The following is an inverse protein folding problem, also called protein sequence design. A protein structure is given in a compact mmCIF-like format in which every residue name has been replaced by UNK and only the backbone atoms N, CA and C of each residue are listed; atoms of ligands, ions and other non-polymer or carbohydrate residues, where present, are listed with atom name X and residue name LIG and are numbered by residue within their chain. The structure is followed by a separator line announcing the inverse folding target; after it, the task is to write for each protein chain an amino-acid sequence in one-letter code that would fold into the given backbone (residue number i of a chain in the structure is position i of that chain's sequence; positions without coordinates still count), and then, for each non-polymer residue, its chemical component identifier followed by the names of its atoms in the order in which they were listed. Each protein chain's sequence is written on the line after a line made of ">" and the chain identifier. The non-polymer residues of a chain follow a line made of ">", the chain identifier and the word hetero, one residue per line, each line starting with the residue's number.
data_IF_130410176932
#
_entry.id   IF_130410176932
#
_cell.length_a   1.000
_cell.length_b   1.000
_cell.length_c   1.000
_cell.angle_alpha   90.00
_cell.angle_beta   90.00
_cell.angle_gamma   90.00
#
_symmetry.space_group_name_H-M   'P 1'
#
loop_
_entity.id
_entity.type
_entity.pdbx_description
1 polymer ?
#
# COMPACT_ATOMS: atom_id res chain seq x y z
N UNK A 1 -8.76 -10.53 12.25
CA UNK A 1 -8.75 -8.74 12.17
C UNK A 1 -10.36 -8.35 12.37
N UNK A 2 -11.18 -8.54 13.01
CA UNK A 2 -12.47 -9.24 13.07
C UNK A 2 -13.08 -7.84 12.40
N UNK A 3 -12.59 -6.51 12.65
CA UNK A 3 -13.83 -5.58 13.42
C UNK A 3 -13.45 -4.25 12.27
N UNK A 4 -13.86 -3.36 11.75
CA UNK A 4 -13.98 -2.19 11.04
C UNK A 4 -13.14 -1.22 11.98
N UNK A 5 -13.61 -0.95 13.21
CA UNK A 5 -13.14 -0.58 14.31
C UNK A 5 -10.79 -0.55 14.63
N UNK A 6 -10.75 -1.87 14.81
CA UNK A 6 -9.87 -2.48 14.84
C UNK A 6 -9.50 -2.03 13.72
N UNK A 7 -9.45 -2.27 12.69
CA UNK A 7 -8.50 -2.09 11.18
C UNK A 7 -8.22 -0.55 10.90
N UNK A 8 -8.85 0.60 11.80
CA UNK A 8 -9.23 1.67 11.62
C UNK A 8 -7.49 2.13 12.89
N UNK A 9 -8.08 1.38 13.85
CA UNK A 9 -6.94 1.91 14.68
C UNK A 9 -5.31 1.60 14.42
N UNK A 10 -5.53 0.12 13.35
CA UNK A 10 -4.17 -0.21 13.34
C UNK A 10 -3.50 0.91 12.28
N UNK A 11 -4.68 1.03 11.35
CA UNK A 11 -4.01 2.26 10.09
C UNK A 11 -3.65 3.39 10.87
N UNK A 12 -4.36 4.13 11.99
CA UNK A 12 -4.02 4.95 12.70
C UNK A 12 -2.19 5.08 13.27
N UNK A 13 -2.46 3.74 13.85
CA UNK A 13 -1.15 3.91 14.45
C UNK A 13 0.00 3.79 13.60
N UNK A 14 -0.08 2.89 12.10
CA UNK A 14 0.65 2.77 11.20
C UNK A 14 1.20 4.47 10.50
N UNK A 15 0.21 5.07 10.34
CA UNK A 15 0.66 6.38 10.46
C UNK A 15 1.30 7.41 11.51
N UNK A 16 0.89 7.12 12.17
CA UNK A 16 1.43 8.11 13.33
C UNK A 16 3.34 7.57 14.06
N UNK A 17 3.39 6.05 13.61
CA UNK A 17 4.45 5.58 13.28
C UNK A 17 5.37 6.33 11.92
N UNK A 18 4.42 6.54 11.08
CA UNK A 18 5.78 6.83 9.96
C UNK A 18 5.40 8.56 9.99
N UNK A 19 5.10 9.22 10.81
CA UNK A 19 5.07 10.77 11.07
C UNK A 19 6.30 10.77 11.65
N UNK A 20 6.26 9.99 12.80
CA UNK A 20 7.42 10.20 13.68
C UNK A 20 9.03 9.88 12.53
N UNK A 21 8.81 9.09 11.24
CA UNK A 21 9.99 9.47 10.67
C UNK A 21 9.70 10.61 9.65
N UNK A 22 8.59 10.57 9.10
CA UNK A 22 8.76 11.89 7.94
C UNK A 22 7.29 11.96 8.04
N UNK A 23 6.86 13.47 7.65
CA UNK A 23 5.79 13.81 7.88
C UNK A 23 4.58 13.42 6.53
N UNK A 24 5.79 13.88 5.04
CA UNK A 24 5.21 13.46 3.95
C UNK A 24 4.75 11.80 3.72
N UNK A 25 5.38 10.95 4.53
CA UNK A 25 5.53 9.56 4.54
C UNK A 25 3.98 9.36 5.42
N UNK A 26 3.78 9.93 6.54
CA UNK A 26 2.29 9.23 7.26
C UNK A 26 1.41 10.30 6.23
N UNK A 27 1.40 11.13 5.10
CA UNK A 27 0.40 11.74 4.48
C UNK A 27 0.34 10.78 3.35
N UNK A 28 0.89 9.67 2.39
CA UNK A 28 0.85 9.05 1.63
C UNK A 28 0.42 7.71 2.43
N UNK A 29 0.67 7.01 3.31
CA UNK A 29 0.24 5.89 3.84
C UNK A 29 -1.99 6.48 4.37
N UNK A 30 -1.46 7.49 5.27
CA UNK A 30 -2.98 7.60 5.26
C UNK A 30 -4.11 7.93 4.09
N UNK A 31 -3.29 8.76 3.42
CA UNK A 31 -4.22 8.87 1.97
C UNK A 31 -4.22 7.72 1.07
N UNK A 32 -3.14 6.46 1.41
CA UNK A 32 -3.48 5.10 0.62
C UNK A 32 -4.60 4.26 1.53
N UNK A 33 -4.65 4.52 3.16
CA UNK A 33 -5.56 3.87 3.74
C UNK A 33 -7.26 4.25 3.52
N UNK A 34 -7.36 5.56 3.58
CA UNK A 34 -8.73 6.80 3.16
C UNK A 34 -9.04 5.85 2.08
N UNK A 35 -8.01 5.64 0.72
CA UNK A 35 -8.60 5.07 -0.43
C UNK A 35 -9.23 3.54 -0.66
N UNK A 36 -8.88 3.13 0.45
CA UNK A 36 -9.15 1.44 1.11
C UNK A 36 -10.23 1.56 1.46
N UNK A 37 -10.71 2.67 2.06
CA UNK A 37 -12.09 2.67 2.40
C UNK A 37 -13.07 3.81 1.86
N UNK A 38 -12.92 4.43 1.25
CA UNK A 38 -13.65 4.87 -0.15
C UNK A 38 -14.42 4.22 -0.86
N UNK A 39 -13.54 3.23 -1.81
CA UNK A 39 -13.94 2.36 -2.29
C UNK A 39 -15.20 1.12 -1.75
N UNK A 40 -14.28 0.83 -0.66
CA UNK A 40 -15.27 -0.04 0.70
C UNK A 40 -16.47 0.44 0.97
N UNK A 41 -16.57 1.28 1.04
CA UNK A 41 -18.29 2.30 0.98
C UNK A 41 -19.22 2.47 0.00
N UNK A 42 -18.40 2.41 -0.90
CA UNK A 42 -19.23 1.95 -1.94
C UNK A 42 -19.65 0.60 -2.62
N UNK A 43 -18.71 -0.52 -2.19
CA UNK A 43 -18.80 -2.03 -2.76
C UNK A 43 -19.71 -2.58 -1.42
N UNK A 44 -19.28 -1.89 -0.42
CA UNK A 44 -20.19 -2.77 0.64
C UNK A 44 -20.71 -2.03 1.83
N UNK A 45 -22.33 -2.60 1.79
CA UNK A 45 -22.64 -2.42 3.28
C UNK A 45 -23.19 -2.13 4.35
N UNK A 46 -21.63 -1.40 5.06
CA UNK A 46 -21.36 -1.48 6.28
C UNK A 46 -22.50 -0.99 7.43
N UNK A 47 -22.58 -1.13 8.71
CA UNK A 47 -23.67 -0.58 9.41
C UNK A 47 -23.23 0.52 9.62
N UNK A 48 -24.30 1.72 10.19
CA UNK A 48 -24.05 3.13 10.59
C UNK A 48 -22.72 3.19 11.39
N UNK A 49 -22.67 2.13 11.89
CA UNK A 49 -21.03 2.30 13.42
C UNK A 49 -19.61 2.09 12.42
N UNK A 50 -19.97 1.16 11.55
CA UNK A 50 -18.75 0.98 10.84
C UNK A 50 -18.31 1.65 9.95
N UNK A 51 -19.67 3.05 9.06
CA UNK A 51 -19.75 4.02 8.23
C UNK A 51 -19.14 5.41 9.11
N UNK A 52 -19.31 5.47 10.64
CA UNK A 52 -18.91 6.36 11.29
C UNK A 52 -17.62 6.26 11.87
N UNK A 53 -17.08 5.28 12.25
CA UNK A 53 -15.65 4.81 12.35
C UNK A 53 -14.68 5.03 11.00
N UNK A 54 -15.20 4.72 9.86
CA UNK A 54 -14.86 5.18 8.63
C UNK A 54 -14.61 6.47 8.13
N UNK A 55 -15.48 7.19 8.18
CA UNK A 55 -15.84 8.51 7.77
C UNK A 55 -14.94 9.43 8.75
N UNK A 56 -15.00 9.26 10.18
CA UNK A 56 -13.75 9.42 11.61
C UNK A 56 -12.41 9.47 10.80
N UNK A 57 -12.27 8.10 10.33
CA UNK A 57 -10.88 7.90 9.55
C UNK A 57 -10.29 8.61 8.79
N UNK A 58 -11.73 9.29 7.91
CA UNK A 58 -11.04 9.76 6.43
C UNK A 58 -10.75 11.36 7.24
N UNK A 59 -11.70 11.68 8.19
CA UNK A 59 -11.44 13.02 8.32
C UNK A 59 -10.16 13.37 8.98
N UNK A 60 -9.87 12.12 10.07
CA UNK A 60 -8.00 12.56 10.31
C UNK A 60 -7.18 11.94 9.32
N UNK A 61 -7.31 11.76 8.34
CA UNK A 61 -6.40 11.44 7.11
C UNK A 61 -6.28 13.12 6.24
N UNK A 62 -7.51 13.73 6.31
CA UNK A 62 -7.21 15.04 5.87
C UNK A 62 -6.69 15.98 6.61
N UNK A 63 -6.96 15.90 8.32
CA UNK A 63 -5.57 16.39 9.20
C UNK A 63 -4.37 16.06 9.24
N UNK A 64 -3.77 14.80 9.05
CA UNK A 64 -2.52 14.52 8.78
C UNK A 64 -2.08 15.39 7.58
N UNK A 65 -3.00 15.70 6.50
CA UNK A 65 -2.73 15.91 5.40
C UNK A 65 -2.22 17.93 5.79
N UNK A 66 -3.04 18.41 6.17
CA UNK A 66 -3.15 19.89 6.50
C UNK A 66 -1.53 20.15 7.65
N UNK A 67 -1.76 19.42 8.88
CA UNK A 67 -0.77 19.39 9.18
C UNK A 67 0.53 19.10 8.61
N UNK A 68 0.71 18.56 7.68
CA UNK A 68 2.11 18.05 7.06
C UNK A 68 2.05 19.39 5.79
N UNK A 69 1.37 20.14 5.60
CA UNK A 69 1.62 21.19 4.75
C UNK A 69 2.03 22.41 5.78
N UNK A 70 1.60 22.64 7.24
CA UNK A 70 2.08 23.38 8.20
C UNK A 70 3.50 23.11 8.66
N UNK A 71 4.12 21.51 8.69
CA UNK A 71 5.07 21.44 9.28
C UNK A 71 6.29 21.82 7.81
N UNK A 72 5.56 21.32 6.69
CA UNK A 72 6.86 21.20 5.38
C UNK A 72 6.26 22.51 4.42
N UNK A 73 5.92 23.79 5.16
CA UNK A 73 5.72 25.21 4.31
C UNK A 73 6.96 25.82 3.89
N UNK A 74 8.07 25.45 5.02
CA UNK A 74 9.07 26.17 4.91
C UNK A 74 9.72 25.55 3.62
N UNK A 75 9.63 23.91 3.03
CA UNK A 75 10.11 23.76 2.04
C UNK A 75 9.67 23.64 0.58
N UNK A 76 10.28 24.41 -0.21
CA UNK A 76 9.65 24.57 -1.72
C UNK A 76 8.75 23.04 -2.47
N UNK A 77 9.75 21.99 -2.14
CA UNK A 77 10.00 21.03 -3.03
C UNK A 77 8.79 20.07 -2.21
N UNK A 78 9.07 20.08 -1.28
CA UNK A 78 7.75 19.39 -0.08
C UNK A 78 6.74 20.28 -0.01
N UNK A 79 6.09 21.59 -0.31
CA UNK A 79 5.19 22.65 -0.34
C UNK A 79 4.70 21.82 -2.09
N UNK A 80 4.84 21.51 -2.95
CA UNK A 80 4.24 20.95 -4.08
C UNK A 80 4.25 19.44 -3.87
N UNK A 81 4.97 18.77 -3.50
CA UNK A 81 4.51 17.36 -3.34
C UNK A 81 3.69 17.01 -1.79
N UNK A 82 2.79 18.59 -1.79
CA UNK A 82 1.91 18.20 -0.78
C UNK A 82 0.55 18.96 -1.45
N UNK A 83 0.56 19.46 -2.74
CA UNK A 83 -0.70 19.87 -3.53
C UNK A 83 -1.82 19.04 -3.32
N UNK A 84 -2.83 18.74 -3.32
CA UNK A 84 -3.59 17.75 -3.72
C UNK A 84 -3.60 17.13 -5.10
N UNK A 85 -3.50 17.92 -6.03
CA UNK A 85 -2.69 16.29 -7.61
C UNK A 85 -1.70 15.83 -6.96
N UNK A 86 -0.53 16.30 -6.53
CA UNK A 86 0.68 15.60 -6.08
C UNK A 86 0.21 14.35 -5.48
N UNK A 87 -0.69 14.59 -4.26
CA UNK A 87 -0.65 13.84 -3.53
C UNK A 87 -1.63 12.43 -4.01
N UNK A 88 -2.32 12.86 -4.39
CA UNK A 88 -3.39 12.05 -5.29
C UNK A 88 -2.10 10.97 -5.85
N UNK A 89 -1.55 11.56 -7.56
CA UNK A 89 -0.84 10.61 -7.66
C UNK A 89 0.15 10.34 -7.15
N UNK A 90 0.80 10.48 -6.24
CA UNK A 90 1.86 9.58 -5.02
C UNK A 90 1.20 8.60 -4.42
N UNK A 91 -0.21 8.61 -4.25
CA UNK A 91 -0.77 7.90 -3.05
C UNK A 91 -1.15 6.85 -4.25
N UNK A 92 -1.52 6.53 -5.38
CA UNK A 92 -1.78 6.59 -6.52
C UNK A 92 -0.92 4.92 -6.45
N UNK A 93 0.09 6.16 -6.66
CA UNK A 93 2.37 5.22 -6.99
C UNK A 93 2.13 4.32 -5.84
N UNK A 94 1.96 4.57 -4.46
CA UNK A 94 2.21 3.70 -3.64
C UNK A 94 1.30 2.62 -3.84
N UNK A 95 -0.11 2.76 -3.89
CA UNK A 95 -1.25 1.46 -4.57
C UNK A 95 -0.64 0.66 -5.35
N UNK A 96 -0.08 1.51 -6.43
CA UNK A 96 0.37 0.37 -7.39
C UNK A 96 1.38 -0.65 -6.64
N UNK A 97 2.36 -0.10 -5.88
CA UNK A 97 3.65 -0.62 -5.82
C UNK A 97 3.11 -1.79 -4.42
N UNK A 98 2.20 -1.63 -3.69
CA UNK A 98 1.45 -2.31 -2.58
C UNK A 98 0.57 -3.50 -3.18
N UNK A 99 -0.16 -3.21 -4.03
CA UNK A 99 -0.91 -3.93 -4.87
C UNK A 99 -0.27 -5.22 -5.48
N UNK A 100 0.82 -4.37 -6.77
CA UNK A 100 1.65 -5.25 -7.51
C UNK A 100 2.71 -6.25 -6.28
N UNK A 101 3.30 -5.91 -5.26
CA UNK A 101 4.04 -7.06 -4.33
C UNK A 101 2.55 -7.86 -3.36
N UNK A 102 1.51 -7.50 -3.09
CA UNK A 102 0.60 -8.84 -2.73
C UNK A 102 -0.01 -9.40 -3.32
N UNK A 103 0.59 -8.72 -4.70
CA UNK A 103 -0.14 -9.93 -6.40
C UNK A 103 0.85 -11.40 -6.22
N UNK A 104 1.95 -10.91 -5.88
CA UNK A 104 2.93 -12.09 -5.96
C UNK A 104 3.31 -12.77 -4.54
N UNK A 105 2.70 -12.29 -3.54
CA UNK A 105 3.14 -12.68 -2.22
C UNK A 105 2.05 -13.43 -1.69
N UNK A 106 0.60 -12.96 -2.13
CA UNK A 106 -1.28 -13.95 -1.55
C UNK A 106 -1.36 -14.79 -3.02
N UNK A 107 -1.85 -15.88 -2.38
CA UNK A 107 -2.21 -16.70 -3.31
C UNK A 107 -3.71 -16.27 -4.35
N UNK A 108 -3.61 -15.18 -4.92
CA UNK A 108 -4.32 -14.57 -5.78
C UNK A 108 -4.27 -15.32 -7.19
N UNK A 109 -4.89 -15.30 -8.33
CA UNK A 109 -5.36 -15.27 -9.27
C UNK A 109 -3.87 -15.01 -9.92
N UNK A 110 -3.08 -15.22 -10.97
CA UNK A 110 -1.78 -14.89 -11.77
C UNK A 110 -2.15 -13.80 -12.40
N UNK A 111 -3.27 -12.91 -12.84
CA UNK A 111 -3.69 -11.96 -13.53
C UNK A 111 -4.23 -11.19 -12.17
N UNK A 112 -3.93 -9.58 -12.36
CA UNK A 112 -4.41 -8.83 -11.92
C UNK A 112 -4.94 -7.33 -13.07
N UNK A 113 -5.87 -6.54 -13.32
CA UNK A 113 -5.59 -5.08 -13.43
C UNK A 113 -5.37 -4.42 -12.04
N UNK A 114 -4.51 -3.07 -12.24
CA UNK A 114 -4.31 -1.80 -11.38
C UNK A 114 -4.78 -1.18 -11.71
N UNK A 115 -5.79 -0.47 -11.36
CA UNK A 115 -6.44 0.46 -12.00
C UNK A 115 -5.75 1.84 -11.69
N UNK A 116 -5.80 3.03 -12.03
CA UNK A 116 -5.44 4.19 -11.68
C UNK A 116 -4.47 4.49 -11.46
N UNK A 117 -3.51 4.19 -12.10
CA UNK A 117 -1.79 4.17 -12.46
C UNK A 117 -1.51 5.11 -12.56
N UNK A 118 -0.81 6.20 -11.75
CA UNK A 118 -0.45 7.62 -12.78
C UNK A 118 0.63 7.14 -13.87
N UNK A 119 0.70 8.12 -15.39
CA UNK A 119 1.45 7.97 -16.18
C UNK A 119 2.38 8.83 -16.22
N UNK A 120 1.89 10.30 -15.46
CA UNK A 120 2.68 11.29 -15.40
C UNK A 120 2.81 12.02 -14.53
N UNK A 121 3.11 13.04 -14.25
CA UNK A 121 3.00 14.24 -13.18
C UNK A 121 2.07 15.40 -13.75
N UNK A 122 1.29 15.17 -14.63
CA UNK A 122 0.60 15.67 -14.85
C UNK A 122 -1.45 15.48 -14.78
N UNK A 123 -1.21 14.40 -13.89
CA UNK A 123 -2.48 13.72 -14.06
C UNK A 123 -3.44 12.84 -14.78
N UNK A 124 -2.42 12.59 -15.45
CA UNK A 124 -2.74 10.97 -16.49
C UNK A 124 -2.59 9.86 -15.93
N UNK A 125 -3.53 9.02 -16.20
CA UNK A 125 -4.06 8.08 -15.25
C UNK A 125 -4.04 6.78 -16.52
N UNK A 126 -3.89 5.47 -16.46
CA UNK A 126 -4.35 4.40 -16.42
C UNK A 126 -4.15 3.21 -16.34
N UNK A 127 -4.75 2.19 -16.54
CA UNK A 127 -4.83 0.74 -16.43
C UNK A 127 -3.57 -0.14 -16.29
N UNK A 128 -2.75 -1.03 -15.79
CA UNK A 128 -2.36 -1.59 -15.81
C UNK A 128 -2.57 -3.04 -15.49
N UNK A 129 -2.19 -4.02 -16.50
CA UNK A 129 -2.56 -5.16 -16.11
C UNK A 129 -1.13 -5.88 -15.92
N UNK A 130 -0.81 -6.84 -14.79
CA UNK A 130 0.31 -7.24 -13.86
C UNK A 130 -0.14 -8.87 -14.43
N UNK A 131 0.73 -9.73 -14.89
CA UNK A 131 0.94 -11.16 -14.79
C UNK A 131 2.05 -11.38 -13.79
N UNK A 132 1.99 -13.01 -13.50
CA UNK A 132 3.46 -13.56 -12.68
C UNK A 132 3.09 -15.14 -13.16
N UNK A 133 4.30 -15.50 -13.27
CA UNK A 133 4.59 -17.07 -12.66
C UNK A 133 5.39 -17.17 -11.88
N UNK A 134 6.26 -18.81 -11.69
CA UNK A 134 7.55 -18.35 -10.98
C UNK A 134 8.28 -18.41 -10.71
N UNK A 135 8.86 -17.40 -12.34
CA UNK A 135 10.42 -16.73 -12.79
C UNK A 135 9.77 -15.28 -13.19
N UNK A 136 8.77 -14.77 -14.20
CA UNK A 136 8.35 -13.87 -14.36
C UNK A 136 7.18 -12.61 -14.07
N UNK A 137 7.78 -11.53 -14.30
CA UNK A 137 6.34 -10.44 -13.63
C UNK A 137 6.35 -10.10 -14.79
N UNK A 138 5.23 -9.70 -15.53
CA UNK A 138 4.95 -8.85 -16.64
C UNK A 138 3.84 -7.73 -17.10
N UNK A 139 4.12 -6.09 -16.94
CA UNK A 139 3.36 -5.49 -16.78
C UNK A 139 3.07 -4.96 -18.51
N UNK A 140 1.71 -4.22 -18.36
CA UNK A 140 0.90 -3.64 -19.60
C UNK A 140 0.15 -2.88 -19.63
N UNK A 141 0.30 -1.41 -19.82
CA UNK A 141 2.06 -0.67 -20.48
C UNK A 141 3.09 -0.92 -19.55
N UNK A 142 4.21 -0.76 -19.99
CA UNK A 142 4.86 -1.23 -19.53
C UNK A 142 5.34 0.36 -18.63
N UNK A 143 5.20 0.17 -16.93
CA UNK A 143 5.70 1.44 -16.45
C UNK A 143 6.70 1.98 -15.84
N UNK A 144 7.80 1.10 -16.69
CA UNK A 144 9.03 1.83 -15.49
C UNK A 144 10.06 2.09 -17.06
N UNK A 145 11.04 3.56 -16.68
CA UNK A 145 12.09 3.57 -17.89
C UNK A 145 12.98 2.91 -17.87
N UNK A 146 13.31 1.55 -17.48
CA UNK A 146 14.25 0.55 -17.80
C UNK A 146 13.71 -0.36 -18.60
N UNK A 147 14.51 -1.49 -19.35
CA UNK A 147 14.09 -2.75 -20.48
C UNK A 147 13.36 -3.61 -19.50
N UNK A 148 13.83 -4.18 -18.67
CA UNK A 148 14.27 -4.83 -17.52
C UNK A 148 14.62 -4.30 -15.93
N UNK A 149 13.84 -5.14 -15.10
CA UNK A 149 14.96 -5.68 -13.80
C UNK A 149 14.61 -6.61 -13.11
N UNK A 150 14.90 -6.96 -12.12
CA UNK A 150 14.96 -8.73 -11.28
C UNK A 150 14.38 -7.77 -9.70
N UNK A 151 13.71 -8.60 -9.32
CA UNK A 151 12.98 -8.09 -7.75
C UNK A 151 13.07 -10.14 -7.05
N UNK A 152 13.65 -9.38 -6.03
CA UNK A 152 13.85 -10.91 -5.15
C UNK A 152 13.03 -10.52 -3.60
N UNK A 153 12.40 -11.86 -3.43
CA UNK A 153 11.72 -11.57 -1.87
C UNK A 153 12.29 -12.86 -1.06
N UNK A 154 12.65 -12.51 0.31
CA UNK A 154 13.71 -13.29 0.86
C UNK A 154 12.92 -13.35 2.03
N UNK A 155 12.50 -14.44 2.72
CA UNK A 155 12.23 -14.42 4.19
C UNK A 155 12.02 -15.92 4.62
N UNK A 156 11.50 -15.90 6.17
CA UNK A 156 11.11 -17.16 6.77
C UNK A 156 9.77 -17.93 6.25
N UNK A 157 9.56 -18.65 6.06
CA UNK A 157 7.96 -19.97 5.50
C UNK A 157 7.77 -20.28 7.00
N UNK A 158 6.39 -19.42 8.19
CA UNK A 158 6.01 -20.23 9.03
C UNK A 158 4.62 -21.00 8.12
N UNK A 159 4.43 -22.48 8.64
CA UNK A 159 3.51 -23.09 7.52
C UNK A 159 2.23 -23.41 9.04
N UNK A 160 2.07 -22.24 10.29
CA UNK A 160 1.26 -22.21 10.73
C UNK A 160 0.79 -20.27 10.62
N UNK A 161 -0.39 -19.83 11.18
CA UNK A 161 -0.70 -18.63 11.21
C UNK A 161 -1.13 -18.24 12.73
N UNK A 162 -1.29 -19.06 13.58
CA UNK A 162 -1.73 -18.43 14.80
C UNK A 162 -0.75 -19.44 16.48
N UNK A 163 -0.57 -18.73 17.08
CA UNK A 163 0.52 -18.60 18.18
C UNK A 163 0.13 -18.33 19.43
N UNK A 164 -0.06 -19.66 20.44
CA UNK A 164 -0.58 -19.09 21.36
C UNK A 164 -0.07 -18.35 22.23
N UNK A 165 1.41 -17.91 21.99
CA UNK A 165 2.26 -17.39 23.01
C UNK A 165 3.55 -16.51 22.17
N UNK A 166 3.82 -15.46 22.63
CA UNK A 166 5.04 -14.72 21.58
C UNK A 166 6.12 -15.94 21.37
N UNK A 167 6.55 -16.36 22.48
CA UNK A 167 7.89 -17.65 22.40
C UNK A 167 7.33 -18.74 21.54
N UNK A 168 6.68 -19.05 21.58
CA UNK A 168 6.39 -20.08 20.35
C UNK A 168 6.79 -19.36 19.02
N UNK A 169 5.84 -18.02 18.72
CA UNK A 169 6.15 -17.91 17.73
C UNK A 169 7.86 -17.85 17.34
N UNK A 170 8.81 -17.39 18.11
CA UNK A 170 9.60 -16.72 17.77
C UNK A 170 10.65 -17.90 17.80
N UNK A 171 10.22 -19.15 18.53
CA UNK A 171 10.81 -20.77 18.35
C UNK A 171 11.06 -20.93 16.83
N UNK A 172 9.12 -21.13 16.34
CA UNK A 172 8.85 -21.52 15.12
C UNK A 172 10.19 -20.61 13.89
N UNK A 173 9.90 -19.38 14.01
CA UNK A 173 10.43 -18.17 13.21
C UNK A 173 11.72 -18.73 13.23
N UNK A 174 12.62 -18.83 14.37
CA UNK A 174 13.86 -19.55 14.10
C UNK A 174 14.07 -20.89 13.90
N UNK A 175 13.23 -21.73 13.79
CA UNK A 175 13.25 -23.14 12.98
C UNK A 175 12.96 -22.68 11.26
N UNK A 176 11.81 -22.04 11.11
CA UNK A 176 11.21 -21.97 9.78
C UNK A 176 12.73 -22.06 8.85
N UNK A 177 12.19 -22.75 7.66
CA UNK A 177 13.21 -22.75 6.29
C UNK A 177 13.28 -21.32 5.79
N UNK A 178 13.98 -20.90 5.83
CA UNK A 178 14.70 -19.82 4.95
C UNK A 178 14.22 -19.63 3.12
N UNK A 179 13.73 -19.03 2.47
CA UNK A 179 13.65 -19.05 1.08
C UNK A 179 13.46 -17.35 0.49
N UNK A 180 13.99 -17.63 -0.51
CA UNK A 180 14.30 -17.01 -2.06
C UNK A 180 13.66 -17.18 -3.04
N UNK A 181 12.51 -16.09 -3.35
CA UNK A 181 12.09 -16.12 -4.57
C UNK A 181 12.76 -15.08 -5.38
N UNK A 182 12.75 -14.91 -6.92
CA UNK A 182 13.16 -14.05 -7.30
C UNK A 182 12.73 -14.17 -8.83
N UNK A 183 12.25 -13.03 -9.45
CA UNK A 183 11.68 -12.94 -10.60
C UNK A 183 12.28 -12.06 -11.43
N UNK A 184 12.12 -12.27 -13.03
CA UNK A 184 12.46 -10.97 -14.02
C UNK A 184 11.08 -10.63 -14.03
N UNK A 185 11.04 -8.75 -14.21
CA UNK A 185 10.15 -8.18 -14.41
C UNK A 185 10.42 -7.28 -16.01
N UNK A 186 9.48 -7.58 -16.82
CA UNK A 186 9.84 -7.31 -18.26
C UNK A 186 8.53 -7.24 -18.77
N UNK A 187 8.19 -6.29 -19.93
CA UNK A 187 6.99 -5.85 -20.32
C UNK A 187 6.39 -6.92 -21.05
N UNK A 188 5.42 -7.41 -20.86
CA UNK A 188 4.68 -8.11 -21.66
C UNK A 188 4.44 -8.51 -23.23
#
# INVERSE_FOLDING_TARGET
>A
FDSTPEKAAIWRRGVDCAWGQHPYAAVLIARHAAMLYESALVEYAYSDEDQAVIRSFLAYADQVTERAREVLSASPELGAALAPPAVAANAHLLRFGDRAALQVAVPWPKEQVISMCPVDAQGAFTDIRMCYDETTITFEPWPYSVAHFTVSVEGYLLPQQHFDREEAYHQALAEAPYFRRTWDVVPA
#
